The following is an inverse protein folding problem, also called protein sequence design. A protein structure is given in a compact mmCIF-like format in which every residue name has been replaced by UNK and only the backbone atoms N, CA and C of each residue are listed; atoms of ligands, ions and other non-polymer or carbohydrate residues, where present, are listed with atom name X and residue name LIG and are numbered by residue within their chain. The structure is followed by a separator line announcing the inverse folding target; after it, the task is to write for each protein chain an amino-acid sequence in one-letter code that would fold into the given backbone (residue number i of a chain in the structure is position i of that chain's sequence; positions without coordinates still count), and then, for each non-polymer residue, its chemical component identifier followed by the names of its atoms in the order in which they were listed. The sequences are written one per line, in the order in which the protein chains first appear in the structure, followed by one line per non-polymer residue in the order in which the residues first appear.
data_IF_760334396910
#
_entry.id   IF_760334396910
#
_cell.length_a   1.000
_cell.length_b   1.000
_cell.length_c   1.000
_cell.angle_alpha   90.00
_cell.angle_beta   90.00
_cell.angle_gamma   90.00
#
_symmetry.space_group_name_H-M   'P 1'
#
loop_
_entity.id
_entity.type
_entity.pdbx_description
1 polymer ?
#
# COMPACT_ATOMS: atom_id res chain seq x y z
N UNK A 1 -24.06 -11.76 -6.75
CA UNK A 1 -22.96 -12.80 -6.70
C UNK A 1 -21.55 -11.76 -7.29
N UNK A 2 -21.03 -11.62 -8.21
CA UNK A 2 -20.01 -10.74 -9.05
C UNK A 2 -19.81 -9.53 -8.10
N UNK A 3 -20.60 -8.69 -7.06
CA UNK A 3 -20.35 -7.70 -6.82
C UNK A 3 -19.27 -8.35 -4.99
N UNK A 4 -20.04 -9.40 -4.69
CA UNK A 4 -19.56 -10.12 -3.19
C UNK A 4 -17.71 -10.68 -3.69
N UNK A 5 -18.05 -11.10 -4.66
CA UNK A 5 -16.22 -11.39 -5.67
C UNK A 5 -15.98 -10.37 -5.88
N UNK A 6 -15.95 -9.29 -6.24
CA UNK A 6 -15.14 -8.14 -6.28
C UNK A 6 -14.32 -7.66 -5.16
N UNK A 7 -15.89 -7.65 -4.37
CA UNK A 7 -15.58 -7.03 -3.10
C UNK A 7 -13.99 -7.84 -2.15
N UNK A 8 -14.33 -9.14 -2.05
CA UNK A 8 -13.62 -9.71 -1.65
C UNK A 8 -12.30 -10.20 -2.04
N UNK A 9 -12.44 -9.94 -3.41
CA UNK A 9 -10.90 -9.74 -4.15
C UNK A 9 -10.35 -8.52 -3.36
N UNK A 10 -10.51 -6.99 -3.83
CA UNK A 10 -10.31 -5.78 -3.02
C UNK A 10 -9.60 -5.70 -1.75
N UNK A 11 -10.35 -6.58 -0.89
CA UNK A 11 -10.55 -6.88 0.51
C UNK A 11 -8.85 -7.43 0.61
N UNK A 12 -9.37 -8.34 -0.29
CA UNK A 12 -8.13 -9.75 0.17
C UNK A 12 -6.58 -9.12 -0.70
N UNK A 13 -6.42 -8.21 -1.75
CA UNK A 13 -5.57 -7.18 -2.34
C UNK A 13 -5.06 -6.45 -1.16
N UNK A 14 -5.62 -5.76 -0.24
CA UNK A 14 -5.58 -4.45 0.32
C UNK A 14 -4.83 -5.25 1.63
N UNK A 15 -5.19 -6.54 2.42
CA UNK A 15 -5.01 -7.57 3.41
C UNK A 15 -3.28 -7.86 2.97
N UNK A 16 -3.14 -8.49 1.48
CA UNK A 16 -2.13 -8.63 0.65
C UNK A 16 -1.13 -7.48 0.79
N UNK A 17 -0.94 -6.36 0.56
CA UNK A 17 -0.37 -5.62 0.25
C UNK A 17 0.63 -5.10 2.03
N UNK A 18 -0.61 -5.01 3.09
CA UNK A 18 -0.10 -5.13 4.42
C UNK A 18 0.55 -5.85 4.96
N UNK A 19 0.57 -7.04 4.98
CA UNK A 19 1.03 -8.11 4.79
C UNK A 19 2.91 -8.25 4.34
N UNK A 20 2.47 -8.02 2.41
CA UNK A 20 4.01 -7.62 2.00
C UNK A 20 5.24 -6.40 2.95
N UNK A 21 4.05 -5.74 3.27
CA UNK A 21 5.09 -4.56 3.01
C UNK A 21 5.70 -4.36 4.94
N UNK A 22 4.83 -5.16 5.77
CA UNK A 22 5.16 -5.93 7.41
C UNK A 22 6.16 -6.68 7.15
N UNK A 23 6.11 -7.73 6.14
CA UNK A 23 6.91 -8.67 6.24
C UNK A 23 8.69 -8.52 5.17
N UNK A 24 8.64 -8.07 4.46
CA UNK A 24 9.43 -6.80 3.38
C UNK A 24 10.38 -6.22 4.53
N UNK A 25 10.29 -5.44 5.73
CA UNK A 25 10.92 -4.75 6.14
C UNK A 25 12.08 -5.35 6.97
N UNK A 26 11.20 -6.34 7.21
CA UNK A 26 12.83 -6.97 8.38
C UNK A 26 13.65 -7.80 7.08
N UNK A 27 13.52 -8.64 6.26
CA UNK A 27 14.48 -8.81 4.85
C UNK A 27 15.22 -8.01 4.14
N UNK A 28 15.00 -6.61 4.16
CA UNK A 28 15.79 -5.60 3.22
C UNK A 28 16.92 -5.04 4.10
N UNK A 29 16.50 -4.87 5.38
CA UNK A 29 17.43 -3.88 6.65
C UNK A 29 18.79 -5.32 6.87
N UNK A 30 18.33 -6.44 6.53
CA UNK A 30 19.79 -6.94 6.96
C UNK A 30 20.86 -7.14 5.87
N UNK A 31 20.14 -6.79 4.24
CA UNK A 31 21.11 -6.68 3.47
C UNK A 31 22.20 -5.85 3.01
N UNK A 32 21.83 -4.67 3.73
CA UNK A 32 22.35 -3.80 3.73
C UNK A 32 23.37 -3.29 4.89
N UNK A 33 24.68 -3.61 4.34
CA UNK A 33 26.07 -3.74 4.88
C UNK A 33 27.00 -2.10 5.00
N UNK A 34 26.55 -1.82 4.25
CA UNK A 34 27.40 -0.05 4.52
C UNK A 34 27.09 1.50 4.91
N UNK A 35 27.14 2.22 5.39
CA UNK A 35 28.08 3.21 5.85
C UNK A 35 26.52 4.29 5.88
N UNK A 36 25.04 3.66 5.74
CA UNK A 36 23.89 4.64 5.38
C UNK A 36 22.77 3.88 5.99
N UNK A 37 23.28 3.02 7.12
CA UNK A 37 21.99 2.31 7.35
C UNK A 37 20.77 3.00 8.02
N UNK A 38 20.92 3.81 8.65
CA UNK A 38 19.82 5.00 9.41
C UNK A 38 19.14 5.58 8.55
N UNK A 39 19.70 6.20 6.97
CA UNK A 39 19.00 6.56 5.77
C UNK A 39 17.66 5.88 5.22
N UNK A 40 18.53 4.36 5.18
CA UNK A 40 17.51 3.31 4.46
C UNK A 40 16.71 2.67 5.84
N UNK A 41 16.98 2.45 6.80
CA UNK A 41 16.36 2.64 7.54
C UNK A 41 14.74 3.28 7.51
N UNK A 42 15.26 4.89 7.43
CA UNK A 42 14.36 5.64 7.39
C UNK A 42 13.31 5.50 6.09
N UNK A 43 14.01 5.24 4.90
CA UNK A 43 13.46 5.17 3.60
C UNK A 43 12.38 4.00 3.86
N UNK A 44 13.12 2.77 3.96
CA UNK A 44 12.19 1.45 4.31
C UNK A 44 10.87 1.89 5.24
N UNK A 45 11.16 2.47 6.84
CA UNK A 45 10.28 2.91 7.58
C UNK A 45 9.23 3.26 6.89
N UNK A 46 9.46 4.76 6.25
CA UNK A 46 8.35 5.77 5.19
C UNK A 46 7.79 5.05 4.07
N UNK A 47 8.36 4.31 3.49
CA UNK A 47 7.74 3.57 2.67
C UNK A 47 6.96 2.17 2.84
N UNK A 48 7.18 1.62 4.30
CA UNK A 48 6.46 0.95 4.76
C UNK A 48 4.88 1.12 5.39
N UNK A 49 5.15 2.32 5.83
CA UNK A 49 4.36 2.92 6.20
C UNK A 49 3.16 3.30 5.35
N UNK A 50 3.43 4.06 3.93
CA UNK A 50 2.39 4.50 2.86
C UNK A 50 2.20 3.12 2.41
N UNK A 51 2.82 1.93 1.98
CA UNK A 51 2.01 1.23 1.36
C UNK A 51 1.07 -0.07 2.60
N UNK A 52 1.34 0.13 3.84
CA UNK A 52 0.61 -0.02 4.57
C UNK A 52 -0.80 0.60 4.84
N UNK A 53 -0.57 1.89 5.05
CA UNK A 53 -1.76 2.87 4.93
C UNK A 53 -2.35 2.94 3.63
N UNK A 54 -1.78 2.58 1.97
CA UNK A 54 -2.77 2.02 1.28
C UNK A 54 -3.32 0.96 1.40
N UNK A 55 -2.51 -0.29 1.71
CA UNK A 55 -3.62 -1.55 1.69
C UNK A 55 -4.70 -1.29 3.09
N UNK A 56 -4.47 -0.55 3.97
CA UNK A 56 -5.70 -0.48 4.59
C UNK A 56 -7.06 0.28 4.21
N UNK A 57 -6.54 1.51 3.52
CA UNK A 57 -7.79 2.30 2.54
C UNK A 57 -8.14 1.06 1.40
N UNK A 58 -7.78 0.09 1.09
CA UNK A 58 -7.91 -1.08 -0.14
C UNK A 58 -9.15 -1.65 0.56
N UNK A 59 -8.74 -1.95 1.56
CA UNK A 59 -9.54 -3.05 2.53
C UNK A 59 -10.97 -1.86 3.08
N UNK A 60 -11.09 -1.04 3.00
CA UNK A 60 -11.83 -0.27 3.46
C UNK A 60 -13.16 0.40 2.14
N UNK A 61 -12.54 0.57 1.45
CA UNK A 61 -13.15 0.60 0.23
C UNK A 61 -13.75 -0.56 -0.31
N UNK A 62 -13.14 -1.91 -0.38
CA UNK A 62 -13.53 -3.02 -0.29
C UNK A 62 -14.96 -3.26 0.80
N UNK A 63 -14.88 -3.00 1.64
CA UNK A 63 -16.01 -3.15 2.55
C UNK A 63 -17.31 -2.18 2.35
N UNK A 64 -16.83 -0.74 2.20
CA UNK A 64 -17.74 0.63 1.15
C UNK A 64 -18.42 -0.42 -0.12
N UNK A 65 -17.68 -0.57 -0.84
CA UNK A 65 -18.53 -1.81 -2.01
C UNK A 65 -18.99 -2.51 -1.86
N UNK A 66 -18.90 -3.57 -0.85
CA UNK A 66 -19.55 -4.62 0.03
C UNK A 66 -20.71 -4.47 0.49
N UNK A 67 -20.88 -2.93 1.61
CA UNK A 67 -22.38 -2.22 1.78
C UNK A 67 -22.87 -1.62 1.37
N UNK A 68 -22.93 -1.57 0.13
CA UNK A 68 -23.21 -0.55 -1.33
C UNK A 68 -23.19 0.75 -0.88
N UNK A 69 -22.33 0.76 -0.11
CA UNK A 69 -21.78 2.28 0.70
C UNK A 69 -21.12 3.68 -0.99
N UNK A 70 -20.80 2.64 -2.00
CA UNK A 70 -20.03 2.62 -3.07
C UNK A 70 -20.56 1.92 -3.67
N UNK A 71 -20.65 2.74 -5.29
CA UNK A 71 -20.62 2.10 -6.45
C UNK A 71 -19.18 1.55 -7.11
N UNK A 72 -19.64 0.44 -8.05
CA UNK A 72 -18.31 -0.25 -8.32
C UNK A 72 -17.56 1.04 -9.55
N UNK A 73 -18.44 1.36 -9.95
CA UNK A 73 -17.22 3.02 -10.77
C UNK A 73 -16.61 3.72 -10.10
N UNK A 74 -17.17 4.03 -8.66
CA UNK A 74 -16.44 4.81 -7.21
C UNK A 74 -15.35 4.23 -7.02
N UNK A 75 -15.76 3.06 -6.81
CA UNK A 75 -14.33 2.02 -6.53
C UNK A 75 -13.54 1.86 -7.03
N UNK A 76 -13.74 1.90 -8.54
CA UNK A 76 -12.49 1.72 -9.79
C UNK A 76 -11.65 3.04 -9.77
N UNK A 77 -12.51 4.31 -9.50
CA UNK A 77 -12.06 5.66 -9.71
C UNK A 77 -10.90 5.56 -8.17
N UNK A 78 -11.58 5.58 -7.17
CA UNK A 78 -10.74 5.76 -5.88
C UNK A 78 -9.60 5.18 -6.00
N UNK A 79 -9.69 3.87 -6.18
CA UNK A 79 -8.50 2.99 -6.77
C UNK A 79 -7.31 3.19 -7.31
N UNK A 80 -7.94 3.66 -8.73
CA UNK A 80 -6.78 4.36 -9.52
C UNK A 80 -6.15 5.47 -8.58
N UNK A 81 -6.93 6.37 -8.55
CA UNK A 81 -6.25 7.55 -7.56
C UNK A 81 -5.31 7.13 -6.27
N UNK A 82 -6.02 5.77 -5.61
CA UNK A 82 -5.05 5.89 -4.59
C UNK A 82 -3.70 5.10 -5.36
N UNK A 83 -4.06 4.24 -6.12
CA UNK A 83 -2.29 4.09 -7.13
C UNK A 83 -1.45 4.24 -7.10
N UNK A 84 -1.96 6.03 -8.24
CA UNK A 84 -1.09 6.79 -8.41
C UNK A 84 -0.93 8.03 -7.21
N UNK A 85 -1.63 7.82 -5.78
CA UNK A 85 -0.87 8.86 -5.08
C UNK A 85 0.03 8.01 -4.25
N UNK A 86 0.08 6.67 -4.22
CA UNK A 86 0.63 5.48 -3.70
C UNK A 86 2.54 5.73 -4.21
N UNK A 87 2.25 6.08 -5.62
CA UNK A 87 3.57 5.93 -6.63
C UNK A 87 4.06 7.61 -6.56
N UNK A 88 3.00 8.55 -6.74
CA UNK A 88 4.02 9.94 -6.03
C UNK A 88 4.40 10.18 -5.03
N UNK A 89 3.59 9.34 -3.99
CA UNK A 89 4.33 9.31 -2.57
C UNK A 89 6.00 8.38 -2.69
N UNK A 90 5.86 7.44 -3.30
CA UNK A 90 7.52 6.41 -3.38
C UNK A 90 8.35 7.32 -4.10
N UNK A 91 8.26 8.40 -4.97
CA UNK A 91 9.10 9.12 -5.72
C UNK A 91 9.43 9.63 -5.43
N UNK A 92 8.75 10.85 -4.14
CA UNK A 92 8.70 11.63 -3.11
C UNK A 92 10.10 11.11 -2.10
N UNK A 93 9.44 9.86 -1.56
CA UNK A 93 10.48 9.37 -0.44
C UNK A 93 11.73 8.95 -0.98
N UNK A 94 11.69 8.39 -2.34
CA UNK A 94 13.20 7.84 -2.98
C UNK A 94 14.01 8.94 -3.13
N UNK A 95 13.41 9.95 -3.90
CA UNK A 95 13.93 11.10 -3.99
C UNK A 95 14.55 11.73 -2.87
N UNK A 96 13.76 11.68 -1.92
CA UNK A 96 14.40 12.46 -0.70
C UNK A 96 15.50 11.58 0.07
N UNK A 97 15.85 10.09 0.05
CA UNK A 97 16.81 9.63 0.97
C UNK A 97 17.55 8.90 -0.69
N UNK A 98 17.64 9.64 -1.42
CA UNK A 98 19.11 9.39 -2.98
C UNK A 98 18.92 7.56 -2.58
N UNK A 99 17.82 6.97 -2.85
CA UNK A 99 17.40 5.77 -3.19
C UNK A 99 16.61 5.12 -4.57
#
# INVERSE_FOLDING_TARGET
MIKILFSILIIFLGILIVAISIFSKDTNIDRCWNENKDIYKKYIKYQTLSDVLSGILFVIIGFMYLFNILSGENVGLISTVLVLANRIVELIISNKYKM
#
